data_IF_242200234639
#
_entry.id   IF_242200234639
#
_cell.length_a   1.000
_cell.length_b   1.000
_cell.length_c   1.000
_cell.angle_alpha   90.00
_cell.angle_beta   90.00
_cell.angle_gamma   90.00
#
_symmetry.space_group_name_H-M   'P 1'
#
loop_
_entity.id
_entity.type
_entity.pdbx_description
1 polymer ?
#
# COMPACT_ATOMS: atom_id res chain seq x y z
N UNK A 1 -24.00 6.06 -83.85
CA UNK A 1 -22.46 5.80 -82.93
C UNK A 1 -22.95 5.37 -81.89
N UNK A 2 -22.68 3.57 -81.54
CA UNK A 2 -21.59 3.13 -81.16
C UNK A 2 -21.16 2.79 -79.75
N UNK A 3 -21.56 1.83 -79.17
CA UNK A 3 -20.68 1.16 -77.71
C UNK A 3 -19.84 1.99 -76.41
N UNK A 4 -20.11 1.44 -75.25
CA UNK A 4 -20.32 0.29 -74.65
C UNK A 4 -19.88 0.08 -73.34
N UNK A 5 -20.50 0.04 -72.61
CA UNK A 5 -19.54 -1.48 -71.38
C UNK A 5 -19.33 -0.10 -70.00
N UNK A 6 -19.18 -0.67 -68.86
CA UNK A 6 -19.17 -2.33 -68.01
C UNK A 6 -19.27 -1.63 -66.83
N UNK A 7 -20.09 -2.31 -65.69
CA UNK A 7 -19.82 -3.28 -64.91
C UNK A 7 -18.87 -3.30 -63.59
N UNK A 8 -19.89 -3.31 -62.97
CA UNK A 8 -18.99 -4.09 -61.08
C UNK A 8 -20.09 -3.36 -59.90
N UNK A 9 -21.00 -3.68 -59.64
CA UNK A 9 -21.23 -4.91 -58.48
C UNK A 9 -20.49 -5.26 -57.26
N UNK A 10 -21.24 -5.31 -56.37
CA UNK A 10 -21.15 -5.74 -55.31
C UNK A 10 -20.00 -5.24 -54.10
N UNK A 11 -20.20 -5.44 -52.96
CA UNK A 11 -21.66 -5.68 -52.23
C UNK A 11 -21.29 -4.97 -50.60
N UNK A 12 -22.89 -5.02 -49.78
CA UNK A 12 -22.87 -4.53 -48.42
C UNK A 12 -21.69 -5.15 -47.16
N UNK A 13 -21.23 -4.37 -46.49
CA UNK A 13 -20.79 -4.47 -45.09
C UNK A 13 -21.01 -4.06 -44.42
N UNK A 14 -22.02 -4.11 -42.97
CA UNK A 14 -22.33 -3.65 -42.13
C UNK A 14 -20.63 -3.50 -40.96
N UNK A 15 -20.33 -2.02 -41.47
CA UNK A 15 -19.21 -2.08 -40.38
C UNK A 15 -19.80 -1.81 -38.69
N UNK A 16 -19.42 -3.12 -38.04
CA UNK A 16 -19.95 -3.37 -36.90
C UNK A 16 -18.81 -2.41 -36.04
N UNK A 17 -19.05 -1.64 -35.43
CA UNK A 17 -18.13 -1.01 -34.48
C UNK A 17 -18.36 -1.57 -33.23
N UNK A 18 -17.47 -2.05 -33.10
CA UNK A 18 -17.19 -2.66 -31.62
C UNK A 18 -16.49 -1.69 -30.39
N UNK A 19 -16.88 -1.13 -30.00
CA UNK A 19 -16.18 -0.46 -28.86
C UNK A 19 -14.50 -0.69 -28.80
N UNK A 20 -13.51 -0.49 -28.39
CA UNK A 20 -11.96 -1.03 -27.96
C UNK A 20 -12.47 -1.18 -26.54
N UNK A 21 -12.38 -2.15 -26.27
CA UNK A 21 -11.91 -3.13 -24.98
C UNK A 21 -11.36 -2.11 -23.82
N UNK A 22 -12.28 -1.47 -23.27
CA UNK A 22 -11.33 -0.78 -21.98
C UNK A 22 -10.18 -1.94 -21.05
N UNK A 23 -9.20 -1.63 -20.86
CA UNK A 23 -8.27 -2.63 -20.18
C UNK A 23 -8.94 -2.14 -18.78
N UNK A 24 -9.63 -2.83 -17.79
CA UNK A 24 -10.28 -2.73 -16.78
C UNK A 24 -8.73 -3.24 -15.65
N UNK A 25 -8.28 -1.82 -15.34
CA UNK A 25 -7.37 -1.26 -14.55
C UNK A 25 -7.76 -1.59 -13.17
N UNK A 26 -7.50 -2.75 -12.87
CA UNK A 26 -7.41 -3.34 -11.36
C UNK A 26 -6.85 -1.87 -10.65
N UNK A 27 -7.48 -1.14 -9.74
CA UNK A 27 -6.78 -0.07 -9.33
C UNK A 27 -6.60 0.06 -7.51
N UNK A 28 -5.76 -1.08 -7.13
CA UNK A 28 -5.14 -1.25 -6.22
C UNK A 28 -3.69 -0.18 -6.17
N UNK A 29 -3.69 0.48 -5.49
CA UNK A 29 -2.67 1.28 -5.93
C UNK A 29 -1.59 0.81 -5.87
N UNK A 30 -0.31 0.78 -6.79
CA UNK A 30 0.74 0.37 -6.61
C UNK A 30 1.06 0.60 -5.35
N UNK A 31 1.88 -0.39 -4.62
CA UNK A 31 3.16 -0.13 -2.97
C UNK A 31 3.53 1.20 -3.59
N UNK A 32 3.84 2.43 -3.42
CA UNK A 32 5.32 3.21 -3.10
C UNK A 32 4.91 4.13 -3.86
N UNK A 33 3.84 4.00 -4.73
CA UNK A 33 4.67 5.65 -5.70
C UNK A 33 4.61 7.00 -5.38
N UNK A 34 5.87 7.34 -4.73
CA UNK A 34 5.86 8.37 -4.19
C UNK A 34 6.17 10.08 -5.27
N UNK A 35 5.50 11.15 -4.89
CA UNK A 35 6.16 12.14 -5.12
C UNK A 35 7.38 12.37 -5.45
N UNK A 36 8.68 12.77 -6.19
CA UNK A 36 9.84 12.95 -5.74
C UNK A 36 10.59 14.47 -6.04
N UNK A 37 10.09 14.97 -6.91
CA UNK A 37 9.77 16.22 -7.59
C UNK A 37 8.88 17.08 -7.98
N UNK A 38 8.98 18.49 -7.67
CA UNK A 38 7.73 19.48 -8.22
C UNK A 38 6.25 19.28 -7.99
N UNK A 39 6.16 18.44 -6.73
CA UNK A 39 4.77 18.01 -6.13
C UNK A 39 3.73 18.88 -5.79
N UNK A 40 4.31 20.43 -5.41
CA UNK A 40 4.06 21.26 -5.26
C UNK A 40 4.55 22.24 -6.51
N UNK A 41 3.42 22.79 -7.16
CA UNK A 41 4.26 23.57 -8.15
C UNK A 41 4.21 24.91 -7.55
N UNK A 42 5.03 25.67 -7.87
CA UNK A 42 5.04 26.99 -7.72
C UNK A 42 3.59 27.73 -8.69
N UNK A 43 3.07 28.90 -7.57
CA UNK A 43 2.17 29.62 -7.82
C UNK A 43 1.88 29.98 -8.94
N UNK A 44 1.76 30.03 -10.29
CA UNK A 44 1.93 30.99 -11.57
C UNK A 44 1.52 31.98 -11.95
N UNK A 45 2.23 33.35 -12.03
CA UNK A 45 2.07 34.74 -12.60
C UNK A 45 0.42 34.70 -13.48
N UNK A 46 0.54 34.02 -14.45
CA UNK A 46 -1.09 34.03 -15.09
C UNK A 46 -1.67 33.74 -14.43
N UNK A 47 -2.29 33.24 -13.05
CA UNK A 47 -3.34 32.89 -12.64
C UNK A 47 -4.04 34.32 -11.74
N UNK A 48 -2.54 35.39 -11.74
CA UNK A 48 -3.14 36.83 -11.03
C UNK A 48 -3.89 36.78 -10.17
N UNK A 49 -4.03 35.88 -8.84
CA UNK A 49 -4.63 35.51 -7.69
C UNK A 49 -5.78 34.71 -7.48
N UNK A 50 -5.79 34.58 -8.69
CA UNK A 50 -6.83 33.20 -9.09
C UNK A 50 -6.25 31.71 -8.44
N UNK A 51 -7.14 31.32 -7.48
CA UNK A 51 -7.25 30.33 -7.02
C UNK A 51 -7.95 29.33 -7.44
N UNK A 52 -7.77 28.28 -7.03
CA UNK A 52 -8.79 26.71 -7.64
C UNK A 52 -7.44 25.54 -6.91
N UNK A 53 -8.80 24.05 -7.62
CA UNK A 53 -7.57 22.93 -7.86
C UNK A 53 -8.43 22.09 -8.75
N UNK A 54 -6.78 21.80 -9.41
CA UNK A 54 -7.96 20.49 -10.45
C UNK A 54 -6.92 19.19 -10.18
N UNK A 55 -8.02 17.95 -10.44
CA UNK A 55 -7.54 16.39 -10.22
C UNK A 55 -6.83 16.61 -11.62
N UNK A 56 -6.07 15.75 -11.88
CA UNK A 56 -4.96 15.60 -13.14
C UNK A 56 -5.00 13.83 -12.26
N UNK A 57 -5.42 13.02 -13.98
CA UNK A 57 -4.70 11.49 -14.09
C UNK A 57 -3.68 11.21 -14.18
N UNK A 58 -2.22 10.72 -14.32
CA UNK A 58 -1.31 10.64 -14.22
C UNK A 58 -0.77 9.02 -15.00
N UNK A 59 0.13 9.09 -16.29
CA UNK A 59 0.50 7.78 -16.64
C UNK A 59 2.11 7.85 -16.43
N UNK A 60 2.62 7.47 -15.64
CA UNK A 60 3.99 7.68 -14.82
C UNK A 60 4.83 6.28 -15.72
N UNK A 61 5.64 6.40 -16.36
CA UNK A 61 6.88 5.31 -16.95
C UNK A 61 7.56 4.63 -15.76
N UNK A 62 8.17 3.49 -16.18
CA UNK A 62 9.33 2.33 -15.24
C UNK A 62 10.49 3.49 -14.79
N UNK A 63 10.74 4.61 -15.16
CA UNK A 63 12.00 5.62 -14.92
C UNK A 63 11.19 6.58 -13.83
N UNK A 64 10.06 6.87 -13.76
CA UNK A 64 9.28 7.94 -12.88
C UNK A 64 8.79 9.03 -13.32
N UNK A 65 9.15 9.46 -14.53
CA UNK A 65 8.41 10.25 -15.31
C UNK A 65 7.16 10.16 -15.45
N UNK A 66 6.51 11.67 -15.94
CA UNK A 66 5.45 11.61 -16.34
C UNK A 66 5.27 11.52 -17.77
N UNK A 67 4.84 10.47 -18.50
CA UNK A 67 4.32 10.87 -19.98
C UNK A 67 3.08 10.86 -20.31
N UNK A 68 1.97 10.63 -19.27
CA UNK A 68 0.59 10.88 -19.84
C UNK A 68 0.07 11.56 -18.33
N UNK A 69 -1.03 12.92 -19.14
CA UNK A 69 -1.48 13.75 -18.42
C UNK A 69 -3.01 14.01 -19.01
N UNK A 70 -3.97 13.75 -17.90
CA UNK A 70 -5.49 14.05 -18.28
C UNK A 70 -6.70 14.51 -17.18
N UNK A 71 -7.38 15.47 -17.35
CA UNK A 71 -7.89 15.97 -16.58
C UNK A 71 -8.50 15.00 -16.01
N UNK A 72 -9.08 14.60 -14.85
CA UNK A 72 -10.12 13.69 -14.05
C UNK A 72 -11.26 14.61 -13.26
N UNK A 73 -10.82 15.73 -12.43
CA UNK A 73 -11.55 16.65 -11.84
C UNK A 73 -10.99 18.22 -12.29
N UNK A 74 -11.92 18.76 -13.24
CA UNK A 74 -11.71 20.17 -13.60
C UNK A 74 -12.52 20.85 -12.81
N UNK A 75 -11.12 21.83 -12.50
CA UNK A 75 -12.03 23.63 -11.94
C UNK A 75 -13.26 23.96 -12.90
N UNK A 76 -13.95 24.69 -12.54
CA UNK A 76 -14.68 25.79 -13.20
C UNK A 76 -13.89 26.92 -13.67
N UNK A 77 -12.48 27.35 -13.36
CA UNK A 77 -11.56 27.85 -14.16
C UNK A 77 -10.79 27.52 -15.59
N UNK A 78 -11.14 27.20 -16.48
CA UNK A 78 -9.96 26.57 -17.44
C UNK A 78 -8.49 27.40 -17.13
N UNK A 79 -8.13 28.33 -16.75
CA UNK A 79 -6.69 28.58 -16.18
C UNK A 79 -6.29 27.89 -15.40
N UNK A 80 -6.78 27.78 -14.22
CA UNK A 80 -6.63 26.57 -13.26
C UNK A 80 -5.95 25.51 -13.90
N UNK A 81 -7.34 24.71 -14.37
CA UNK A 81 -7.17 23.19 -15.67
C UNK A 81 -5.91 23.74 -16.47
N UNK A 82 -5.93 24.40 -17.08
CA UNK A 82 -4.50 24.53 -18.12
C UNK A 82 -3.33 24.66 -17.48
N UNK A 83 -3.02 25.38 -16.45
CA UNK A 83 -1.49 25.41 -15.50
C UNK A 83 -1.63 23.99 -14.52
N UNK A 84 -2.57 23.52 -13.74
CA UNK A 84 -2.31 22.12 -13.34
C UNK A 84 -1.92 21.02 -14.66
N UNK A 85 -2.46 21.01 -15.37
CA UNK A 85 -1.99 20.72 -16.65
C UNK A 85 -0.50 20.54 -16.88
N UNK A 86 0.25 21.69 -16.70
CA UNK A 86 1.45 22.22 -16.94
C UNK A 86 2.58 21.60 -15.87
N UNK A 87 1.43 22.35 -14.51
CA UNK A 87 2.62 21.83 -13.18
C UNK A 87 2.61 20.18 -13.10
N UNK A 88 2.05 19.21 -13.78
CA UNK A 88 1.65 17.99 -13.25
C UNK A 88 3.15 17.44 -14.61
N UNK A 89 3.03 17.57 -15.77
CA UNK A 89 4.13 17.63 -16.37
C UNK A 89 5.59 17.26 -15.94
N UNK A 90 5.47 18.60 -15.40
CA UNK A 90 6.82 18.78 -14.54
C UNK A 90 7.14 17.84 -13.21
N UNK A 91 6.38 17.36 -12.76
CA UNK A 91 6.47 16.26 -11.75
C UNK A 91 7.53 14.86 -11.64
N UNK A 92 7.63 14.83 -11.13
CA UNK A 92 8.99 13.22 -11.15
C UNK A 92 8.18 12.43 -10.18
N UNK A 93 8.13 10.65 -10.18
CA UNK A 93 7.68 10.06 -9.16
C UNK A 93 8.83 9.08 -8.91
N UNK A 94 9.05 8.22 -8.00
CA UNK A 94 9.63 7.11 -7.83
C UNK A 94 8.65 6.26 -8.76
N UNK A 95 9.88 4.97 -9.39
CA UNK A 95 9.94 4.30 -10.39
C UNK A 95 8.87 3.33 -9.63
N UNK A 96 7.97 3.00 -10.78
CA UNK A 96 6.90 1.77 -10.63
C UNK A 96 6.96 0.80 -10.21
N UNK A 97 8.43 0.03 -10.67
CA UNK A 97 8.88 -1.26 -11.18
C UNK A 97 9.37 -1.26 -12.90
N UNK A 98 8.68 -2.33 -12.73
CA UNK A 98 8.72 -3.02 -14.68
C UNK A 98 7.57 -2.31 -15.60
N UNK A 99 6.42 -2.15 -14.98
CA UNK A 99 5.73 -1.41 -15.52
C UNK A 99 4.84 0.00 -15.56
N UNK A 100 3.97 0.62 -16.51
CA UNK A 100 3.45 2.23 -16.46
C UNK A 100 2.24 1.79 -14.75
N UNK A 101 2.54 2.77 -14.61
CA UNK A 101 1.93 3.27 -13.91
C UNK A 101 0.53 4.37 -13.59
N UNK A 102 -0.60 4.38 -13.13
CA UNK A 102 -1.39 5.41 -13.23
C UNK A 102 -2.03 6.19 -11.48
N UNK A 103 -1.52 7.45 -11.99
CA UNK A 103 -1.83 8.05 -10.38
C UNK A 103 -2.47 9.11 -10.07
N UNK A 104 -3.62 9.66 -9.60
CA UNK A 104 -4.25 10.60 -9.82
C UNK A 104 -3.76 11.60 -8.81
N UNK A 105 -3.57 12.60 -9.46
CA UNK A 105 -3.35 14.03 -8.15
C UNK A 105 -4.47 14.78 -8.23
N UNK A 106 -4.16 15.58 -7.06
CA UNK A 106 -4.71 16.89 -6.94
C UNK A 106 -3.58 17.95 -6.77
N UNK A 107 -3.87 19.04 -7.34
CA UNK A 107 -3.07 20.22 -7.59
C UNK A 107 -3.94 21.39 -7.26
N UNK A 108 -3.62 22.10 -5.80
CA UNK A 108 -4.37 23.00 -5.75
C UNK A 108 -3.10 24.71 -6.13
N UNK A 109 -3.95 25.61 -6.37
CA UNK A 109 -2.85 26.57 -6.87
C UNK A 109 -3.98 28.12 -5.42
N UNK A 110 -3.08 27.50 -4.29
CA UNK A 110 -3.48 28.78 -3.35
C UNK A 110 -2.24 30.18 -3.39
N UNK A 111 -2.93 31.38 -3.05
CA UNK A 111 -2.60 32.63 -2.59
C UNK A 111 -2.26 32.51 -0.97
N UNK A 112 -0.81 32.73 -0.95
CA UNK A 112 -0.33 32.35 0.46
C UNK A 112 -1.39 33.67 1.30
N UNK A 113 -2.46 33.09 2.48
CA UNK A 113 -2.90 33.94 3.65
C UNK A 113 -4.05 34.79 2.92
N UNK A 114 -4.99 33.75 2.23
CA UNK A 114 -6.29 33.78 1.49
C UNK A 114 -6.79 33.29 2.77
N UNK A 115 -8.13 33.40 2.48
CA UNK A 115 -9.34 32.81 2.99
C UNK A 115 -9.02 30.82 2.21
N UNK A 116 -8.61 31.30 1.25
CA UNK A 116 -9.14 30.07 0.48
C UNK A 116 -7.93 29.07 1.05
N UNK A 117 -6.90 30.02 1.19
CA UNK A 117 -5.42 29.02 1.62
C UNK A 117 -5.34 28.33 2.99
N UNK A 118 -6.20 29.62 4.23
CA UNK A 118 -6.58 29.32 5.43
C UNK A 118 -8.03 28.04 5.33
N UNK A 119 -8.58 28.06 4.82
CA UNK A 119 -9.65 27.21 4.89
C UNK A 119 -9.10 25.66 4.45
N UNK A 120 -8.22 25.39 3.51
CA UNK A 120 -7.62 24.76 3.08
C UNK A 120 -6.33 23.77 3.93
N UNK A 121 -5.91 24.30 4.85
CA UNK A 121 -5.02 24.05 5.56
C UNK A 121 -5.48 23.26 6.42
N UNK A 122 -6.58 24.14 7.48
CA UNK A 122 -7.31 23.57 8.46
C UNK A 122 -8.30 22.14 7.95
N UNK A 123 -8.45 22.35 6.78
CA UNK A 123 -9.38 21.00 6.36
C UNK A 123 -8.38 19.75 6.13
N UNK A 124 -7.24 20.54 6.17
CA UNK A 124 -5.89 19.20 5.38
C UNK A 124 -5.98 18.74 7.18
N UNK A 125 -5.34 19.50 8.10
CA UNK A 125 -4.91 19.56 9.45
C UNK A 125 -6.14 18.41 10.51
N UNK A 126 -7.54 19.06 9.79
CA UNK A 126 -8.42 18.08 10.22
C UNK A 126 -8.66 16.71 10.00
N UNK A 127 -7.96 16.35 8.87
CA UNK A 127 -8.09 15.21 7.72
C UNK A 127 -6.98 14.11 8.57
N UNK A 128 -5.59 15.07 8.75
CA UNK A 128 -4.83 14.60 9.25
C UNK A 128 -5.13 13.80 10.60
N UNK A 129 -5.74 14.53 11.91
CA UNK A 129 -5.66 14.48 13.02
C UNK A 129 -6.30 13.29 13.12
N UNK A 130 -8.22 13.10 12.55
CA UNK A 130 -9.19 12.43 11.96
C UNK A 130 -8.03 10.92 11.68
N UNK A 131 -6.97 10.94 10.56
CA UNK A 131 -6.34 9.65 10.22
C UNK A 131 -5.47 8.94 11.52
N UNK A 132 -5.19 9.92 11.91
CA UNK A 132 -4.07 9.43 13.38
C UNK A 132 -4.79 8.83 14.47
N UNK A 133 -6.60 9.71 14.60
CA UNK A 133 -7.30 8.72 15.78
C UNK A 133 -7.42 7.31 15.44
N UNK A 134 -8.12 7.23 14.39
CA UNK A 134 -8.94 6.46 13.66
C UNK A 134 -6.96 4.85 13.55
N UNK A 135 -6.17 5.55 13.02
CA UNK A 135 -4.69 4.55 13.38
C UNK A 135 -4.78 3.94 14.81
N UNK A 136 -4.90 4.48 15.83
CA UNK A 136 -4.70 4.75 17.42
C UNK A 136 -5.59 3.42 18.11
N UNK A 137 -7.26 3.95 17.21
CA UNK A 137 -8.16 2.83 17.49
C UNK A 137 -7.89 1.64 17.09
N UNK A 138 -7.59 1.62 15.98
CA UNK A 138 -7.34 0.16 15.00
C UNK A 138 -6.38 -0.19 15.84
N UNK A 139 -5.29 0.25 15.68
CA UNK A 139 -4.27 -0.42 16.79
C UNK A 139 -4.55 -1.31 18.53
N UNK A 140 -5.41 -0.47 18.76
CA UNK A 140 -5.64 -0.65 20.30
C UNK A 140 -6.75 -1.89 19.93
N UNK A 141 -7.46 -1.82 19.14
CA UNK A 141 -9.03 -3.36 18.51
C UNK A 141 -7.88 -4.22 18.21
N UNK A 142 -7.00 -4.38 17.15
CA UNK A 142 -6.17 -5.22 16.88
C UNK A 142 -5.14 -5.78 18.39
N UNK A 143 -4.87 -5.30 19.15
CA UNK A 143 -3.75 -5.76 20.21
C UNK A 143 -4.74 -6.58 21.31
N UNK A 144 -6.17 -5.81 21.23
CA UNK A 144 -7.44 -6.79 21.99
C UNK A 144 -7.51 -8.00 21.29
N UNK A 145 -7.72 -7.79 20.14
CA UNK A 145 -8.16 -9.22 19.60
C UNK A 145 -6.81 -10.50 19.64
N UNK A 146 -5.58 -10.04 19.26
CA UNK A 146 -4.24 -10.74 19.43
C UNK A 146 -4.31 -11.56 21.28
N UNK A 147 -4.47 -10.40 22.12
CA UNK A 147 -4.64 -10.89 23.30
C UNK A 147 -5.49 -11.94 23.40
N UNK A 148 -6.85 -11.90 22.80
CA UNK A 148 -7.58 -12.44 23.12
C UNK A 148 -7.08 -13.83 22.43
N UNK A 149 -6.93 -14.45 21.19
CA UNK A 149 -6.49 -15.29 20.66
C UNK A 149 -5.39 -15.85 21.67
N UNK A 150 -4.32 -14.74 22.04
CA UNK A 150 -2.81 -15.83 23.07
C UNK A 150 -4.09 -16.79 24.09
N UNK A 151 -5.03 -15.89 24.94
CA UNK A 151 -5.70 -16.40 25.80
C UNK A 151 -6.38 -17.82 25.32
N UNK A 152 -7.02 -17.91 24.22
CA UNK A 152 -7.16 -19.10 23.94
C UNK A 152 -6.18 -20.00 23.08
N UNK A 153 -5.59 -20.04 22.65
CA UNK A 153 -4.16 -20.96 22.45
C UNK A 153 -3.90 -21.09 23.64
N UNK A 154 -3.70 -20.29 24.87
CA UNK A 154 -3.25 -21.06 25.92
C UNK A 154 -3.89 -21.99 26.68
N UNK A 155 -5.65 -21.87 26.64
CA UNK A 155 -6.48 -22.08 27.44
C UNK A 155 -6.52 -23.63 26.38
N UNK A 156 -6.65 -23.77 25.01
CA UNK A 156 -6.43 -24.96 24.31
C UNK A 156 -4.67 -26.49 24.45
N UNK A 157 -3.74 -25.19 24.62
CA UNK A 157 -2.51 -26.40 25.14
C UNK A 157 -2.73 -26.69 26.51
N UNK A 158 -3.16 -25.82 27.49
CA UNK A 158 -3.56 -26.49 28.50
C UNK A 158 -4.58 -27.49 28.72
N UNK A 159 -5.51 -27.44 28.10
CA UNK A 159 -6.74 -28.33 27.77
C UNK A 159 -6.03 -30.03 27.08
N UNK A 160 -4.68 -29.99 25.84
CA UNK A 160 -3.79 -30.86 25.35
C UNK A 160 -3.12 -31.45 26.31
N UNK A 161 -2.32 -30.64 27.22
CA UNK A 161 -1.52 -31.30 27.98
C UNK A 161 -2.10 -32.49 28.93
N UNK A 162 -3.38 -31.45 29.53
CA UNK A 162 -4.23 -32.42 30.52
C UNK A 162 -4.71 -33.63 29.87
N UNK A 163 -5.39 -33.86 28.82
CA UNK A 163 -5.50 -35.22 27.86
C UNK A 163 -4.15 -36.10 27.81
N UNK A 164 -3.48 -35.47 27.27
CA UNK A 164 -2.20 -36.33 26.82
C UNK A 164 -1.92 -37.01 28.33
N UNK A 165 -1.58 -36.36 29.78
CA UNK A 165 -1.58 -36.92 31.38
C UNK A 165 -2.23 -37.73 31.95
N UNK A 166 -3.83 -37.38 31.08
CA UNK A 166 -4.93 -38.21 31.48
C UNK A 166 -4.96 -39.65 30.61
N UNK A 167 -4.35 -40.36 29.15
CA UNK A 167 -4.27 -41.23 28.85
C UNK A 167 -3.45 -42.33 30.04
N UNK A 168 -4.10 -43.36 29.97
CA UNK A 168 -3.26 -45.07 30.78
C UNK A 168 -2.31 -45.32 29.97
N UNK A 169 -0.57 -45.33 30.73
CA UNK A 169 0.19 -45.58 30.25
C UNK A 169 0.20 -46.79 29.61
N UNK A 170 0.55 -47.01 27.92
CA UNK A 170 0.56 -48.66 27.68
C UNK A 170 1.81 -49.38 28.35
N UNK A 171 1.07 -50.41 29.18
CA UNK A 171 1.78 -51.06 30.29
C UNK A 171 2.82 -51.71 29.37
N UNK A 172 4.55 -51.29 29.84
CA UNK A 172 5.18 -52.15 29.49
C UNK A 172 5.56 -53.08 30.37
N UNK A 173 5.65 -54.55 29.57
CA UNK A 173 5.89 -55.64 30.70
C UNK A 173 7.37 -55.61 31.12
N UNK A 174 7.33 -56.83 32.19
CA UNK A 174 7.94 -56.97 33.48
C UNK A 174 9.22 -57.56 33.07
N UNK A 175 10.73 -56.97 33.49
CA UNK A 175 11.67 -57.39 34.06
C UNK A 175 12.87 -56.64 34.71
N UNK A 176 12.88 -57.43 35.94
CA UNK A 176 14.16 -57.47 36.79
C UNK A 176 14.80 -55.97 37.73
N UNK A 177 14.39 -56.38 38.92
CA UNK A 177 15.32 -55.69 40.31
C UNK A 177 16.73 -56.03 40.26
N UNK A 178 17.33 -55.84 41.45
CA UNK A 178 17.76 -53.77 41.35
C UNK A 178 19.21 -53.77 41.61
N UNK A 179 19.92 -52.84 41.58
CA UNK A 179 21.09 -51.97 42.61
C UNK A 179 22.04 -51.16 41.67
N UNK A 180 23.16 -49.95 42.38
CA UNK A 180 22.60 -48.85 42.80
C UNK A 180 23.03 -47.56 42.15
N UNK A 181 22.59 -45.81 42.17
CA UNK A 181 23.12 -45.25 41.53
C UNK A 181 24.74 -45.04 41.69
N UNK A 182 25.34 -44.60 40.01
CA UNK A 182 25.83 -43.68 40.45
C UNK A 182 25.52 -41.91 39.60
N UNK A 183 25.95 -41.26 40.25
CA UNK A 183 26.30 -39.94 40.40
C UNK A 183 25.67 -38.84 38.79
N UNK A 184 24.66 -38.09 38.61
CA UNK A 184 25.24 -36.81 38.29
C UNK A 184 25.80 -36.61 36.82
N UNK A 185 24.87 -35.99 35.75
CA UNK A 185 25.18 -35.12 35.07
C UNK A 185 23.94 -35.18 33.97
N UNK A 186 23.99 -33.18 34.38
CA UNK A 186 22.88 -33.07 33.04
C UNK A 186 22.02 -32.85 32.71
N UNK A 187 21.39 -31.56 32.42
CA UNK A 187 19.58 -31.69 32.01
C UNK A 187 19.59 -31.22 30.57
N UNK A 188 18.89 -31.48 30.07
CA UNK A 188 18.89 -31.03 28.22
C UNK A 188 18.11 -30.25 28.07
N UNK A 189 18.58 -28.82 28.91
CA UNK A 189 17.87 -27.34 28.03
C UNK A 189 18.90 -26.66 27.52
N UNK A 190 20.44 -26.86 27.27
CA UNK A 190 21.45 -25.78 27.28
C UNK A 190 21.28 -25.49 26.04
N UNK A 191 20.35 -25.82 24.75
CA UNK A 191 20.52 -25.21 23.57
C UNK A 191 19.19 -24.37 23.31
N UNK A 192 18.32 -24.80 23.83
CA UNK A 192 17.38 -23.15 23.55
C UNK A 192 17.38 -22.02 24.33
N UNK A 193 18.30 -22.22 25.60
CA UNK A 193 18.59 -21.06 26.19
C UNK A 193 19.57 -20.23 25.49
N UNK A 194 20.60 -20.49 24.87
CA UNK A 194 21.16 -19.94 23.88
C UNK A 194 21.17 -19.86 22.27
N UNK A 195 19.92 -20.12 21.96
CA UNK A 195 19.53 -19.61 20.71
C UNK A 195 18.44 -18.11 21.18
N UNK A 196 17.89 -18.38 22.39
CA UNK A 196 17.19 -16.81 22.42
C UNK A 196 17.95 -15.81 22.97
N UNK A 197 19.23 -16.43 23.91
CA UNK A 197 20.27 -15.23 24.26
C UNK A 197 20.77 -14.45 22.91
N UNK A 198 21.23 -15.31 21.61
CA UNK A 198 21.86 -15.10 20.82
C UNK A 198 20.97 -14.45 19.70
N UNK A 199 19.57 -14.66 19.89
CA UNK A 199 18.66 -13.98 19.06
C UNK A 199 18.07 -12.66 19.97
N UNK A 200 18.32 -12.51 21.32
CA UNK A 200 17.91 -11.22 22.29
C UNK A 200 19.15 -10.58 21.61
N UNK A 201 20.63 -11.20 21.87
CA UNK A 201 21.62 -9.83 21.77
C UNK A 201 21.51 -9.33 19.80
N UNK A 202 21.29 -10.07 19.14
CA UNK A 202 21.01 -9.37 17.93
C UNK A 202 20.53 -8.82 17.39
N UNK A 203 18.72 -8.53 18.24
CA UNK A 203 17.65 -7.56 18.37
C UNK A 203 18.13 -6.41 18.76
N UNK A 204 18.98 -6.30 20.09
CA UNK A 204 19.64 -5.27 20.95
C UNK A 204 20.31 -4.66 19.58
N UNK A 205 21.26 -5.56 18.91
CA UNK A 205 22.18 -4.65 18.45
C UNK A 205 21.29 -4.26 17.31
N UNK A 206 20.63 -4.60 16.43
CA UNK A 206 19.78 -3.73 15.73
C UNK A 206 19.12 -2.85 16.09
N UNK A 207 18.91 -2.61 17.36
CA UNK A 207 17.72 -1.22 17.61
C UNK A 207 18.93 -0.29 17.93
N UNK A 208 20.08 -0.37 18.51
CA UNK A 208 21.71 0.36 18.74
C UNK A 208 21.66 1.12 17.15
N UNK A 209 21.73 0.02 16.14
CA UNK A 209 21.87 1.23 14.90
C UNK A 209 21.31 1.48 14.64
N UNK A 210 19.74 1.75 14.82
CA UNK A 210 18.63 2.91 14.41
C UNK A 210 18.74 3.80 14.90
N UNK A 211 19.61 3.87 16.04
CA UNK A 211 19.76 5.48 16.96
C UNK A 211 20.81 6.05 16.94
N UNK A 212 21.78 6.02 15.32
CA UNK A 212 22.93 7.09 14.88
C UNK A 212 22.21 7.20 13.69
#
# INVERSE_FOLDING_TARGET
MTSAKASSDSPNVPATNSPPSRPEASSEPPEGISCVSNCEPEYPDTLEGVEGSAGIKLTIDPDGNVVGVELANADSNSQINRQALLAARQMQFSSPGDDVASVQVKIDFTVEGSEYDRARREEQERKEQQEIEAARQQQLEAERQAQQKQLEQERQARQQQQEVESQPQPESETQSAPKPLPALSKPPFAGKQELEEERLRKFQERMENYRE
#
